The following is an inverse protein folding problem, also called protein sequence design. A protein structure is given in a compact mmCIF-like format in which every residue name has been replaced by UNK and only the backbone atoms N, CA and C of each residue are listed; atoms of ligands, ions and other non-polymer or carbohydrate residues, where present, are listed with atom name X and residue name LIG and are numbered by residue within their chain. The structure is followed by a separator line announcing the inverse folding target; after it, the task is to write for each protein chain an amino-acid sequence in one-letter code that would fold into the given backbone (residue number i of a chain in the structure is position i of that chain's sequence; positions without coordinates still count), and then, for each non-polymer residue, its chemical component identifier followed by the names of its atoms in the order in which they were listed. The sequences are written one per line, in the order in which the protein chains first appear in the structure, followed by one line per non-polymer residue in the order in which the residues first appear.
data_IF_476915846952
#
_entry.id   IF_476915846952
#
_cell.length_a   1.000
_cell.length_b   1.000
_cell.length_c   1.000
_cell.angle_alpha   90.00
_cell.angle_beta   90.00
_cell.angle_gamma   90.00
#
_symmetry.space_group_name_H-M   'P 1'
#
loop_
_entity.id
_entity.type
_entity.pdbx_description
1 polymer ?
#
# COMPACT_ATOMS: atom_id res chain seq x y z
N UNK A 1 -14.04 -13.54 -12.48
CA UNK A 1 -14.51 -13.29 -11.07
C UNK A 1 -13.88 -13.59 -9.65
N UNK A 2 -13.32 -12.40 -9.54
CA UNK A 2 -12.92 -12.34 -7.61
C UNK A 2 -14.06 -12.56 -6.96
N UNK A 3 -13.87 -13.26 -5.96
CA UNK A 3 -14.66 -13.55 -4.72
C UNK A 3 -14.23 -13.27 -3.64
N UNK A 4 -14.60 -12.08 -2.82
CA UNK A 4 -13.29 -11.65 -1.53
C UNK A 4 -14.55 -11.92 -0.16
N UNK A 5 -14.06 -12.81 0.47
CA UNK A 5 -15.19 -12.63 1.78
C UNK A 5 -14.24 -12.39 2.88
N UNK A 6 -14.75 -11.14 3.59
CA UNK A 6 -13.98 -10.78 4.74
C UNK A 6 -14.57 -11.48 5.83
N UNK A 7 -14.12 -11.86 7.18
CA UNK A 7 -14.20 -12.29 8.43
C UNK A 7 -14.05 -10.96 9.39
N UNK A 8 -14.45 -10.19 9.52
CA UNK A 8 -14.57 -9.03 10.78
C UNK A 8 -14.64 -9.94 12.35
N UNK A 9 -13.73 -10.48 12.73
CA UNK A 9 -13.17 -10.39 14.35
C UNK A 9 -14.08 -9.71 15.48
N UNK A 10 -14.16 -8.50 14.74
CA UNK A 10 -14.45 -7.26 15.57
C UNK A 10 -16.07 -7.54 16.13
N UNK A 11 -16.14 -7.10 17.44
CA UNK A 11 -17.86 -6.84 18.05
C UNK A 11 -18.45 -5.88 16.74
N UNK A 12 -18.20 -5.11 15.94
CA UNK A 12 -18.64 -4.47 15.29
C UNK A 12 -20.17 -5.14 14.37
N UNK A 13 -21.47 -4.76 14.69
CA UNK A 13 -22.38 -4.77 13.57
C UNK A 13 -21.98 -4.83 12.13
N UNK A 14 -22.63 -5.89 11.63
CA UNK A 14 -22.39 -5.24 9.99
C UNK A 14 -23.97 -4.87 9.81
N UNK A 15 -24.38 -4.16 10.15
CA UNK A 15 -26.00 -3.90 9.83
C UNK A 15 -26.37 -2.55 9.20
N UNK A 16 -24.74 -1.75 9.60
CA UNK A 16 -24.82 -0.44 8.86
C UNK A 16 -23.85 -0.23 7.76
N UNK A 17 -23.40 -1.36 7.74
CA UNK A 17 -22.26 -2.03 6.61
C UNK A 17 -22.08 -0.91 5.15
N UNK A 18 -21.26 0.18 4.73
CA UNK A 18 -21.52 0.66 3.53
C UNK A 18 -20.19 0.29 2.64
N UNK A 19 -19.94 -0.08 1.26
CA UNK A 19 -18.70 -0.47 0.60
C UNK A 19 -18.99 1.43 -0.54
N UNK A 20 -17.22 1.74 -0.60
CA UNK A 20 -17.23 3.50 -1.23
C UNK A 20 -16.08 3.19 -2.29
N UNK A 21 -15.76 3.78 -3.21
CA UNK A 21 -17.04 4.75 -3.43
C UNK A 21 -18.16 4.08 -4.30
N UNK A 22 -20.13 4.47 -4.20
CA UNK A 22 -21.07 3.71 -4.68
C UNK A 22 -20.95 3.80 -6.45
N UNK A 23 -20.12 4.16 -7.12
CA UNK A 23 -19.91 4.04 -8.52
C UNK A 23 -19.71 2.68 -8.72
N UNK A 24 -19.16 1.45 -7.76
CA UNK A 24 -18.96 0.38 -8.03
C UNK A 24 -20.31 -0.42 -7.99
N UNK A 25 -21.43 0.24 -7.22
CA UNK A 25 -22.80 -0.60 -6.89
C UNK A 25 -22.27 -2.21 -6.61
N UNK A 26 -21.35 -2.14 -5.46
CA UNK A 26 -21.38 -3.25 -4.92
C UNK A 26 -21.89 -3.87 -3.52
N UNK A 27 -23.48 -4.46 -3.82
CA UNK A 27 -24.10 -4.81 -2.52
C UNK A 27 -23.50 -6.63 -2.19
N UNK A 28 -22.84 -5.76 -0.64
CA UNK A 28 -23.18 -7.59 -0.06
C UNK A 28 -23.68 -8.16 0.60
N UNK A 29 -23.78 -9.24 0.29
CA UNK A 29 -24.30 -9.85 1.32
C UNK A 29 -23.93 -10.41 2.96
N UNK A 30 -24.45 -10.05 3.79
CA UNK A 30 -24.27 -10.43 5.14
C UNK A 30 -25.00 -11.61 6.06
N UNK A 31 -24.26 -11.88 6.18
CA UNK A 31 -24.69 -13.06 7.27
C UNK A 31 -23.58 -13.54 8.88
N UNK A 32 -24.73 -12.95 9.60
CA UNK A 32 -24.02 -12.94 10.86
C UNK A 32 -22.61 -11.92 11.06
N UNK A 33 -21.30 -12.17 11.20
CA UNK A 33 -19.86 -11.49 10.90
C UNK A 33 -19.15 -11.57 9.90
N UNK A 34 -19.75 -11.82 8.98
CA UNK A 34 -19.43 -12.41 7.30
C UNK A 34 -20.13 -11.43 6.24
N UNK A 35 -19.49 -10.42 5.98
CA UNK A 35 -19.67 -9.74 4.32
C UNK A 35 -19.72 -10.86 3.26
N UNK A 36 -20.17 -10.73 2.58
CA UNK A 36 -19.67 -11.52 1.10
C UNK A 36 -20.13 -10.70 0.07
N UNK A 37 -18.91 -10.53 -1.01
CA UNK A 37 -19.31 -9.05 -2.24
C UNK A 37 -18.44 -9.81 -3.47
N UNK A 38 -18.96 -9.23 -4.64
CA UNK A 38 -18.06 -9.64 -5.90
C UNK A 38 -17.53 -8.24 -6.42
N UNK A 39 -16.80 -8.89 -6.47
CA UNK A 39 -15.69 -7.37 -7.67
C UNK A 39 -15.65 -7.93 -9.04
N UNK A 40 -16.36 -6.83 -9.78
CA UNK A 40 -16.24 -7.45 -10.78
C UNK A 40 -15.11 -6.82 -11.87
N UNK A 41 -14.36 -5.44 -11.71
CA UNK A 41 -13.21 -5.23 -11.89
C UNK A 41 -12.38 -4.70 -11.08
N UNK A 42 -10.81 -4.63 -11.04
CA UNK A 42 -9.98 -4.15 -10.26
C UNK A 42 -10.49 -2.49 -9.45
N UNK A 43 -10.29 -2.25 -8.25
CA UNK A 43 -10.75 -1.24 -7.26
C UNK A 43 -10.53 -0.89 -6.08
N UNK A 44 -10.34 0.06 -5.53
CA UNK A 44 -10.01 0.63 -4.61
C UNK A 44 -11.09 0.99 -3.91
N UNK A 45 -11.28 0.76 -2.27
CA UNK A 45 -12.54 0.43 -2.12
C UNK A 45 -12.43 0.77 -0.39
N UNK A 46 -13.11 1.51 -0.10
CA UNK A 46 -13.28 1.65 1.82
C UNK A 46 -14.57 0.24 1.88
N UNK A 47 -14.40 -0.19 3.20
CA UNK A 47 -15.43 -0.78 3.38
C UNK A 47 -15.59 -0.89 4.50
N UNK A 48 -16.60 -0.13 5.28
CA UNK A 48 -17.26 0.72 6.17
C UNK A 48 -18.37 0.29 7.19
N UNK A 49 -17.46 -0.71 8.44
CA UNK A 49 -18.56 -1.77 8.93
C UNK A 49 -19.69 -1.23 10.00
N UNK A 50 -19.19 0.32 10.39
CA UNK A 50 -19.57 1.25 11.51
C UNK A 50 -19.80 2.80 11.19
N UNK A 51 -19.97 2.99 9.91
CA UNK A 51 -19.33 4.78 9.04
C UNK A 51 -18.12 4.46 8.81
N UNK A 52 -17.99 5.57 9.04
CA UNK A 52 -16.55 6.31 9.01
C UNK A 52 -15.42 5.97 9.91
N UNK A 53 -16.00 5.94 10.92
CA UNK A 53 -14.95 5.60 12.20
C UNK A 53 -14.00 4.55 12.16
N UNK A 54 -13.94 3.51 11.74
CA UNK A 54 -13.02 2.60 11.78
C UNK A 54 -13.08 1.45 10.11
N UNK A 55 -12.83 2.53 8.78
CA UNK A 55 -12.77 1.81 8.05
C UNK A 55 -11.82 0.84 7.33
N UNK A 56 -11.96 0.17 6.82
CA UNK A 56 -10.87 -1.15 6.51
C UNK A 56 -11.09 -0.42 4.92
N UNK A 57 -9.54 -0.22 4.11
CA UNK A 57 -9.37 0.29 3.17
C UNK A 57 -8.81 -0.78 2.23
N UNK A 58 -9.26 -1.12 1.22
CA UNK A 58 -8.98 -2.47 0.18
C UNK A 58 -8.76 -2.00 -1.20
N UNK A 59 -7.87 -2.39 -1.63
CA UNK A 59 -6.90 -2.10 -2.85
C UNK A 59 -6.74 -3.03 -3.42
N UNK A 60 -8.04 -3.38 -4.68
CA UNK A 60 -8.03 -4.50 -5.44
C UNK A 60 -7.68 -4.25 -6.71
N UNK A 61 -5.94 -4.44 -6.69
CA UNK A 61 -4.98 -4.06 -7.92
C UNK A 61 -5.85 -5.47 -8.85
N UNK A 62 -5.08 -4.94 -10.12
CA UNK A 62 -4.94 -6.53 -10.86
C UNK A 62 -4.03 -7.43 -10.73
N UNK A 63 -3.85 -9.00 -11.29
CA UNK A 63 -2.94 -9.79 -11.01
C UNK A 63 -1.71 -9.18 -11.22
N UNK A 64 -0.43 -9.39 -10.51
CA UNK A 64 0.77 -8.84 -11.15
C UNK A 64 1.29 -9.96 -12.19
N UNK A 65 1.72 -9.43 -13.16
CA UNK A 65 2.45 -10.27 -14.40
C UNK A 65 3.90 -10.14 -14.14
N UNK A 66 4.52 -8.89 -14.15
CA UNK A 66 5.72 -8.49 -13.79
C UNK A 66 6.02 -8.19 -13.00
N UNK A 67 6.14 -9.52 -12.42
CA UNK A 67 7.31 -9.49 -11.07
C UNK A 67 8.66 -9.93 -11.13
N UNK A 68 9.63 -8.63 -10.74
CA UNK A 68 11.21 -9.25 -11.35
C UNK A 68 11.59 -9.70 -10.48
N UNK A 69 13.11 -10.59 -11.28
CA UNK A 69 13.17 -11.56 -10.85
C UNK A 69 14.41 -11.11 -9.51
N UNK A 70 14.17 -12.02 -8.49
CA UNK A 70 14.92 -11.62 -6.94
C UNK A 70 16.33 -11.60 -7.51
N UNK A 71 16.91 -12.68 -8.09
CA UNK A 71 18.37 -12.72 -8.58
C UNK A 71 19.19 -11.98 -9.80
N UNK A 72 18.13 -10.71 -10.09
CA UNK A 72 18.34 -10.05 -11.21
C UNK A 72 19.17 -8.67 -10.36
N UNK A 73 20.38 -8.26 -10.34
CA UNK A 73 21.42 -7.66 -9.40
C UNK A 73 20.94 -6.15 -9.82
N UNK A 74 19.79 -5.68 -10.73
CA UNK A 74 19.61 -4.48 -11.01
C UNK A 74 18.44 -4.26 -9.75
N UNK A 75 17.46 -4.68 -9.25
CA UNK A 75 16.31 -5.30 -8.81
C UNK A 75 16.93 -5.29 -7.05
N UNK A 76 16.58 -4.38 -6.09
CA UNK A 76 16.39 -4.70 -4.60
C UNK A 76 14.65 -4.79 -4.35
N UNK A 77 15.03 -6.02 -3.92
CA UNK A 77 13.86 -7.29 -3.65
C UNK A 77 13.32 -7.32 -2.15
N UNK A 78 12.32 -7.00 -2.15
CA UNK A 78 11.88 -7.00 -0.44
C UNK A 78 10.33 -8.02 -0.67
N UNK A 79 10.75 -9.03 0.02
CA UNK A 79 9.93 -10.34 0.15
C UNK A 79 8.97 -10.24 1.30
N UNK A 80 7.82 -11.17 1.72
CA UNK A 80 6.59 -10.77 2.45
C UNK A 80 7.80 -10.92 3.83
N UNK A 81 7.38 -9.93 5.18
CA UNK A 81 7.91 -9.81 5.97
C UNK A 81 8.61 -8.16 6.68
N UNK A 82 8.80 -7.96 7.49
CA UNK A 82 9.01 -6.71 8.24
C UNK A 82 10.79 -6.43 7.84
N UNK A 83 11.01 -5.73 7.06
CA UNK A 83 12.17 -5.11 6.63
C UNK A 83 12.40 -4.04 7.29
N UNK A 84 13.90 -3.83 8.15
CA UNK A 84 14.58 -2.34 8.41
C UNK A 84 15.96 -2.41 7.56
N UNK A 85 15.69 -1.64 6.72
CA UNK A 85 17.38 -1.29 5.80
C UNK A 85 18.03 -0.34 6.56
N UNK A 86 19.53 -0.35 6.61
CA UNK A 86 20.21 0.13 7.05
C UNK A 86 20.04 1.47 7.15
N UNK A 87 20.08 2.60 8.25
CA UNK A 87 19.88 3.57 8.50
C UNK A 87 18.60 3.97 7.83
N UNK A 88 17.08 3.45 7.83
CA UNK A 88 15.59 3.70 7.22
C UNK A 88 15.78 3.96 5.95
N UNK A 89 17.06 4.01 4.97
CA UNK A 89 17.32 4.45 3.46
C UNK A 89 17.61 3.43 2.52
N UNK A 90 16.96 3.65 1.56
CA UNK A 90 16.95 2.89 0.44
C UNK A 90 17.23 4.02 -0.91
N UNK A 91 18.63 3.57 -1.65
CA UNK A 91 19.01 4.34 -2.47
C UNK A 91 18.60 3.72 -3.87
N UNK A 92 18.09 4.77 -4.53
CA UNK A 92 18.23 4.00 -6.37
C UNK A 92 19.21 4.57 -6.80
N UNK A 93 19.73 3.87 -7.72
CA UNK A 93 20.04 4.67 -9.19
C UNK A 93 19.56 3.86 -10.78
N UNK A 94 20.70 4.61 -11.55
CA UNK A 94 19.58 4.54 -13.13
C UNK A 94 19.73 2.58 -12.94
N UNK A 95 18.74 2.25 -13.99
CA UNK A 95 18.21 1.14 -14.29
C UNK A 95 17.74 0.55 -12.86
N UNK A 96 17.75 0.69 -11.97
CA UNK A 96 17.39 0.41 -11.04
C UNK A 96 15.79 0.19 -10.39
N UNK A 97 15.04 -1.32 -10.06
CA UNK A 97 13.91 -1.55 -9.91
C UNK A 97 14.13 -1.86 -7.98
N UNK A 98 13.28 -1.29 -7.37
CA UNK A 98 12.60 -1.85 -5.82
C UNK A 98 11.30 -2.42 -6.26
N UNK A 99 11.43 -3.36 -5.80
CA UNK A 99 10.18 -4.20 -5.46
C UNK A 99 9.91 -5.06 -4.28
N UNK A 100 8.73 -4.52 -3.60
CA UNK A 100 8.22 -5.33 -2.89
C UNK A 100 6.93 -5.48 -2.40
N UNK A 101 7.09 -7.02 -2.79
CA UNK A 101 6.15 -7.95 -2.60
C UNK A 101 5.12 -8.14 -1.64
N UNK A 102 4.32 -8.44 -2.35
CA UNK A 102 3.12 -8.36 -1.32
C UNK A 102 3.13 -9.33 -0.21
N UNK A 103 2.56 -8.56 1.27
CA UNK A 103 3.06 -8.90 2.51
C UNK A 103 4.72 -8.32 2.79
N UNK A 104 5.20 -7.04 1.69
CA UNK A 104 6.55 -6.81 2.53
C UNK A 104 6.26 -5.46 3.23
N UNK A 105 6.60 -5.39 4.69
CA UNK A 105 6.23 -3.98 5.06
C UNK A 105 8.00 -3.17 5.27
N UNK A 106 8.08 -2.21 4.88
CA UNK A 106 9.70 -1.68 4.56
C UNK A 106 9.81 -0.47 5.76
N UNK A 107 10.45 -0.07 6.02
CA UNK A 107 10.53 1.00 7.06
C UNK A 107 11.68 1.26 7.03
N UNK A 108 11.45 2.15 6.12
CA UNK A 108 12.64 3.31 5.11
C UNK A 108 11.84 4.17 4.49
N UNK A 109 12.78 5.58 3.87
CA UNK A 109 12.44 6.28 3.14
C UNK A 109 12.95 5.65 1.57
N UNK A 110 13.19 6.49 0.78
CA UNK A 110 13.66 6.26 -0.80
C UNK A 110 14.15 7.65 -1.26
N UNK A 111 15.38 7.09 -1.70
CA UNK A 111 16.35 8.38 -2.42
C UNK A 111 16.66 8.26 -3.93
N UNK A 112 16.09 8.45 -4.71
CA UNK A 112 15.67 8.24 -6.54
C UNK A 112 16.85 8.92 -7.10
N UNK A 113 17.54 8.73 -7.67
CA UNK A 113 18.15 9.63 -8.38
C UNK A 113 19.02 8.74 -9.66
N UNK A 114 18.85 9.79 -11.20
CA UNK A 114 19.13 8.83 -12.48
C UNK A 114 18.10 8.70 -12.94
N UNK A 115 17.82 7.25 -14.17
CA UNK A 115 17.41 7.35 -15.34
C UNK A 115 16.77 6.23 -15.20
N UNK A 116 15.43 5.57 -16.20
CA UNK A 116 14.84 4.07 -16.05
C UNK A 116 14.99 4.19 -14.25
N UNK A 117 13.58 4.55 -13.73
CA UNK A 117 14.01 3.77 -12.15
C UNK A 117 12.61 3.12 -12.11
N UNK A 118 12.19 2.04 -11.34
CA UNK A 118 11.33 1.66 -11.10
C UNK A 118 10.55 1.53 -9.62
N UNK A 119 10.08 1.60 -8.98
CA UNK A 119 9.41 1.27 -7.96
C UNK A 119 7.90 0.58 -7.90
N UNK A 120 7.79 -0.26 -7.72
CA UNK A 120 6.50 -1.08 -7.31
C UNK A 120 5.95 -2.49 -6.62
N UNK A 121 5.30 -3.14 -7.04
CA UNK A 121 4.95 -4.25 -6.01
C UNK A 121 3.81 -3.82 -5.29
N UNK A 122 3.29 -4.95 -4.40
CA UNK A 122 2.45 -4.63 -3.66
C UNK A 122 2.80 -4.83 -2.11
N UNK A 123 3.66 -4.25 -1.56
CA UNK A 123 4.01 -4.50 -0.34
C UNK A 123 4.11 -2.45 0.42
N UNK A 124 4.11 -2.83 1.54
CA UNK A 124 4.12 -1.44 2.35
C UNK A 124 5.96 -0.85 2.52
N UNK A 125 5.57 0.60 2.46
CA UNK A 125 6.52 1.60 2.63
C UNK A 125 5.85 2.43 4.01
N UNK A 126 6.77 2.10 4.89
CA UNK A 126 6.01 2.75 6.20
C UNK A 126 7.47 3.42 6.81
N UNK A 127 6.44 4.61 7.39
CA UNK A 127 7.23 5.43 7.93
C UNK A 127 6.84 6.07 9.05
N UNK A 128 5.63 5.39 9.57
CA UNK A 128 4.71 5.58 10.59
C UNK A 128 4.91 5.84 11.99
N UNK A 129 6.40 5.52 12.21
CA UNK A 129 6.98 5.40 13.50
C UNK A 129 7.59 6.57 13.49
N UNK A 130 8.22 7.63 12.24
CA UNK A 130 9.10 8.96 12.21
C UNK A 130 7.65 9.91 12.49
N UNK A 131 8.39 10.52 13.83
CA UNK A 131 7.69 11.78 13.97
C UNK A 131 7.84 12.97 12.46
N UNK A 132 7.37 13.95 12.84
CA UNK A 132 7.44 14.99 12.11
C UNK A 132 8.70 15.57 11.52
N UNK A 133 9.05 15.80 10.32
CA UNK A 133 10.31 16.18 9.87
C UNK A 133 11.50 15.11 10.37
N UNK A 134 11.29 14.31 10.95
CA UNK A 134 12.19 13.63 11.61
C UNK A 134 12.79 12.04 10.59
N UNK A 135 12.06 11.96 9.60
CA UNK A 135 12.80 10.69 8.99
C UNK A 135 13.95 10.72 8.62
N UNK A 136 14.30 9.63 7.93
CA UNK A 136 15.71 9.63 7.33
C UNK A 136 15.71 10.65 6.12
N UNK A 137 14.47 10.84 5.45
CA UNK A 137 14.07 12.01 4.32
C UNK A 137 13.57 12.63 4.48
N UNK A 138 13.19 14.23 4.05
CA UNK A 138 12.21 14.93 4.27
C UNK A 138 11.27 14.50 3.35
N UNK A 139 11.19 13.43 2.75
CA UNK A 139 9.97 13.02 1.92
C UNK A 139 9.97 10.88 2.43
N UNK A 140 8.63 10.62 2.03
CA UNK A 140 8.97 9.05 1.69
C UNK A 140 9.98 8.69 1.07
N UNK A 141 9.58 9.32 0.14
CA UNK A 141 10.16 9.13 -1.29
C UNK A 141 10.33 10.51 -2.12
N UNK A 142 12.39 10.62 -2.00
CA UNK A 142 12.28 11.73 -2.48
C UNK A 142 13.66 11.13 -3.64
N UNK A 143 12.50 11.85 -4.64
CA UNK A 143 13.86 11.39 -6.45
C UNK A 143 13.82 12.82 -6.83
N UNK A 144 14.93 13.24 -6.82
CA UNK A 144 15.61 14.01 -7.76
C UNK A 144 16.34 13.73 -9.11
N UNK A 145 16.60 14.63 -9.66
CA UNK A 145 17.28 14.29 -11.55
C UNK A 145 16.92 13.06 -11.92
N UNK A 146 15.75 13.11 -11.66
CA UNK A 146 15.06 11.56 -12.58
C UNK A 146 14.30 11.79 -14.12
N UNK A 147 15.25 10.72 -14.78
CA UNK A 147 14.07 10.83 -15.99
C UNK A 147 13.52 9.39 -16.08
N UNK A 148 11.95 9.08 -16.25
CA UNK A 148 11.41 7.79 -16.89
C UNK A 148 11.20 7.34 -15.61
N UNK A 149 11.03 7.67 -13.93
CA UNK A 149 10.28 7.68 -13.24
C UNK A 149 9.01 6.74 -13.08
N UNK A 150 8.99 5.29 -12.52
CA UNK A 150 7.70 4.88 -12.82
C UNK A 150 7.63 4.20 -11.49
N UNK A 151 6.38 4.67 -10.56
CA UNK A 151 5.74 4.47 -9.37
C UNK A 151 4.40 3.67 -9.33
N UNK A 152 4.81 2.70 -9.01
CA UNK A 152 3.09 1.88 -8.93
C UNK A 152 2.74 0.75 -7.80
N UNK A 153 1.42 1.02 -7.85
CA UNK A 153 0.96 -0.53 -6.75
C UNK A 153 1.61 -0.88 -5.16
N UNK A 154 2.36 -0.01 -5.09
CA UNK A 154 2.56 -0.02 -3.40
C UNK A 154 1.84 0.88 -2.37
N UNK A 155 1.51 0.42 -1.31
CA UNK A 155 1.31 1.63 -0.54
C UNK A 155 2.15 1.99 0.59
N UNK A 156 2.12 3.69 0.54
CA UNK A 156 3.19 4.35 1.50
C UNK A 156 2.28 4.86 2.97
N UNK A 157 2.91 4.50 3.87
CA UNK A 157 2.61 4.89 5.04
C UNK A 157 3.21 5.98 5.65
N UNK A 158 2.26 7.03 6.20
CA UNK A 158 3.61 8.13 6.64
C UNK A 158 2.63 8.43 7.85
N UNK A 159 3.15 8.86 9.45
CA UNK A 159 2.72 9.86 10.23
C UNK A 159 2.27 11.33 9.69
N UNK A 160 0.88 11.26 9.63
CA UNK A 160 0.31 12.58 9.44
C UNK A 160 -0.33 13.40 11.13
N UNK A 161 0.47 13.77 11.60
CA UNK A 161 0.08 14.82 12.49
C UNK A 161 -1.43 15.33 12.67
N UNK A 162 -2.23 14.98 13.17
CA UNK A 162 -3.80 15.73 12.78
C UNK A 162 -3.44 17.07 12.96
N UNK A 163 -4.37 17.57 11.89
CA UNK A 163 -4.55 19.14 10.95
C UNK A 163 -5.43 19.93 12.15
N UNK A 164 -5.26 19.33 13.21
CA UNK A 164 -6.80 19.79 14.51
C UNK A 164 -5.93 20.07 15.65
N UNK A 165 -4.34 20.08 15.62
CA UNK A 165 -3.51 20.56 16.68
C UNK A 165 -2.87 21.82 16.47
N UNK A 166 -3.72 22.89 15.66
CA UNK A 166 -2.66 24.16 15.29
C UNK A 166 -3.88 25.02 15.37
#
# INVERSE_FOLDING_TARGET
QRQMCIRDRSKLSLDHLNILPDKYAIHPSVNKDIATFHLNEPCDISFEPDGCNSPLILFCNELETDIPSKNDPNVIYFGPGEHNPENGLIRLGSNQTLYLAGGAVVNAGIEATGDNITICGRGILDGSDWEHNAGPTDYMINAKNCNNLVMRDIICLLYTSDAADD
#
